data_IF_494399335857
#
_entry.id   IF_494399335857
#
_cell.length_a   1.000
_cell.length_b   1.000
_cell.length_c   1.000
_cell.angle_alpha   90.00
_cell.angle_beta   90.00
_cell.angle_gamma   90.00
#
_symmetry.space_group_name_H-M   'P 1'
#
loop_
_entity.id
_entity.type
_entity.pdbx_description
1 polymer ?
#
# COMPACT_ATOMS: atom_id res chain seq x y z
N UNK A 1 -2.07 8.97 69.36
CA UNK A 1 -1.02 8.45 67.99
C UNK A 1 -1.18 9.06 66.50
N UNK A 2 -0.53 9.49 66.32
CA UNK A 2 -1.28 10.34 64.56
C UNK A 2 -0.72 8.85 63.74
N UNK A 3 -1.28 8.68 63.02
CA UNK A 3 -1.07 7.83 61.99
C UNK A 3 -0.24 8.41 60.67
N UNK A 4 1.20 8.69 60.60
CA UNK A 4 1.89 8.99 59.69
C UNK A 4 0.83 8.16 57.88
N UNK A 5 0.16 8.66 57.56
CA UNK A 5 -0.51 8.00 56.09
C UNK A 5 1.68 8.22 55.13
N UNK A 6 2.18 7.07 55.30
CA UNK A 6 3.87 6.95 53.89
C UNK A 6 3.29 7.08 52.76
N UNK A 7 3.07 8.46 52.12
CA UNK A 7 2.59 9.03 50.90
C UNK A 7 3.62 8.02 49.97
N UNK A 8 3.26 7.04 48.89
CA UNK A 8 3.87 6.58 47.99
C UNK A 8 4.29 7.47 47.08
N UNK A 9 5.30 7.31 46.96
CA UNK A 9 5.86 8.69 46.02
C UNK A 9 5.49 7.80 44.89
N UNK A 10 4.56 8.81 44.35
CA UNK A 10 3.79 8.32 42.57
C UNK A 10 4.90 8.68 41.42
N UNK A 11 5.20 7.43 40.60
CA UNK A 11 5.66 6.72 39.77
C UNK A 11 5.90 8.24 39.13
N UNK A 12 7.07 9.00 38.01
CA UNK A 12 7.78 9.97 37.27
C UNK A 12 6.65 9.62 35.71
N UNK A 13 5.64 10.31 35.43
CA UNK A 13 5.21 10.70 34.10
C UNK A 13 6.08 10.69 32.90
N UNK A 14 5.49 10.80 31.51
CA UNK A 14 6.16 10.89 30.44
C UNK A 14 6.64 12.38 30.78
N UNK A 15 5.73 13.36 31.13
CA UNK A 15 5.95 15.20 31.20
C UNK A 15 6.93 15.47 32.10
N UNK A 16 7.72 14.10 33.04
CA UNK A 16 8.73 14.62 33.63
C UNK A 16 9.96 14.01 33.56
N UNK A 17 9.71 12.76 32.61
CA UNK A 17 10.55 12.62 32.09
C UNK A 17 11.81 12.81 30.92
N UNK A 18 13.47 12.81 30.50
CA UNK A 18 13.47 13.24 29.39
C UNK A 18 12.59 12.00 28.25
N UNK A 19 13.02 12.59 26.79
CA UNK A 19 12.42 11.87 25.79
C UNK A 19 12.75 11.81 24.60
N UNK A 20 13.96 13.18 24.82
CA UNK A 20 15.05 12.97 23.73
C UNK A 20 16.60 13.02 24.30
N UNK A 21 17.66 12.59 23.76
CA UNK A 21 19.18 13.18 24.10
C UNK A 21 19.44 13.93 23.24
N UNK A 22 19.10 14.14 22.09
CA UNK A 22 19.35 15.64 21.45
C UNK A 22 20.55 14.86 20.09
N UNK A 23 20.67 13.55 20.52
CA UNK A 23 21.92 13.07 19.17
C UNK A 23 20.83 12.41 17.85
N UNK A 24 21.33 13.27 16.72
CA UNK A 24 20.67 12.88 15.88
C UNK A 24 21.26 11.02 15.30
N UNK A 25 20.13 10.96 14.72
CA UNK A 25 20.49 9.65 13.53
C UNK A 25 22.03 9.34 13.40
N UNK A 26 22.31 8.45 12.93
CA UNK A 26 24.16 7.99 13.08
C UNK A 26 24.14 8.67 11.14
N UNK A 27 23.32 8.69 10.86
CA UNK A 27 23.34 9.01 9.09
C UNK A 27 21.92 9.55 8.51
N UNK A 28 21.98 10.25 7.57
CA UNK A 28 20.90 9.75 6.81
C UNK A 28 20.71 8.89 5.92
N UNK A 29 20.80 8.13 5.91
CA UNK A 29 20.58 6.47 5.49
C UNK A 29 20.23 5.56 6.44
N UNK A 30 20.76 6.06 8.16
CA UNK A 30 19.20 5.32 8.91
C UNK A 30 18.50 6.13 9.19
N UNK A 31 18.21 7.37 8.72
CA UNK A 31 17.23 8.18 8.67
C UNK A 31 16.05 7.68 7.68
N UNK A 32 16.56 7.56 7.01
CA UNK A 32 15.39 7.11 5.30
C UNK A 32 15.23 5.54 5.86
N UNK A 33 15.68 4.99 6.73
CA UNK A 33 15.57 3.33 7.08
C UNK A 33 14.21 3.62 7.78
N UNK A 34 14.66 4.16 9.03
CA UNK A 34 13.20 4.41 9.85
C UNK A 34 12.54 5.11 9.37
N UNK A 35 12.62 6.08 8.64
CA UNK A 35 11.35 6.57 7.53
C UNK A 35 10.32 6.03 6.96
N UNK A 36 11.25 5.06 5.94
CA UNK A 36 10.82 3.63 5.29
C UNK A 36 9.78 2.82 6.07
N UNK A 37 10.34 2.69 7.07
CA UNK A 37 9.43 1.26 8.20
C UNK A 37 8.39 2.47 8.89
N UNK A 38 8.67 3.37 8.95
CA UNK A 38 6.99 4.68 9.91
C UNK A 38 6.33 5.16 8.89
N UNK A 39 6.86 5.55 7.69
CA UNK A 39 5.92 5.64 6.78
C UNK A 39 4.77 4.71 6.27
N UNK A 40 5.79 3.22 5.88
CA UNK A 40 4.78 2.48 5.61
C UNK A 40 4.26 1.78 6.44
N UNK A 41 3.91 1.39 7.52
CA UNK A 41 3.70 1.39 8.98
C UNK A 41 2.38 2.13 9.37
N UNK A 42 2.46 3.30 9.29
CA UNK A 42 1.23 4.15 9.74
C UNK A 42 0.14 3.95 9.32
N UNK A 43 -0.32 3.92 7.90
CA UNK A 43 -1.24 3.40 7.09
C UNK A 43 -1.81 1.96 7.94
N UNK A 44 -1.02 1.20 7.82
CA UNK A 44 -1.74 0.00 8.72
C UNK A 44 -2.44 -0.22 9.55
N UNK A 45 -1.14 1.25 10.52
CA UNK A 45 -1.47 0.90 12.18
C UNK A 45 -3.10 1.86 12.45
N UNK A 46 -3.29 3.13 11.05
CA UNK A 46 -4.29 3.62 11.57
C UNK A 46 -5.83 2.95 10.91
N UNK A 47 -5.51 1.98 10.32
CA UNK A 47 -6.88 0.97 10.58
C UNK A 47 -7.19 0.26 11.16
N UNK A 48 -6.25 0.03 12.60
CA UNK A 48 -6.40 0.05 13.59
C UNK A 48 -7.46 0.54 15.09
N UNK A 49 -8.08 0.32 15.56
CA UNK A 49 -8.74 0.77 16.73
C UNK A 49 -7.59 0.87 17.64
N UNK A 50 -6.75 0.32 17.99
CA UNK A 50 -5.23 0.55 19.07
C UNK A 50 -4.24 0.27 18.26
N UNK A 51 -3.28 0.67 18.95
CA UNK A 51 -1.50 0.52 18.36
C UNK A 51 -1.19 1.97 18.72
N UNK A 52 0.07 1.81 18.62
CA UNK A 52 1.18 2.86 18.82
C UNK A 52 2.90 2.21 18.20
N UNK A 53 3.45 3.68 17.19
CA UNK A 53 4.72 2.71 16.99
C UNK A 53 5.43 4.06 17.25
N UNK A 54 6.84 4.40 17.75
CA UNK A 54 7.73 5.07 17.95
C UNK A 54 8.77 4.72 17.36
N UNK A 55 9.85 5.72 16.82
CA UNK A 55 11.24 5.71 16.51
C UNK A 55 11.87 6.76 16.79
N UNK A 56 12.85 6.98 17.47
CA UNK A 56 14.14 7.72 17.78
C UNK A 56 13.06 7.85 19.49
N UNK A 57 12.68 7.36 19.85
CA UNK A 57 11.68 7.67 21.20
C UNK A 57 12.29 7.04 22.64
N UNK A 58 12.46 7.38 23.56
CA UNK A 58 13.04 6.14 24.82
C UNK A 58 11.82 5.82 25.03
N UNK A 59 11.79 4.47 26.20
CA UNK A 59 11.32 3.30 26.57
C UNK A 59 11.36 3.61 28.22
N UNK A 60 10.98 3.98 28.97
CA UNK A 60 10.81 3.33 30.36
C UNK A 60 10.42 2.32 30.72
N UNK A 61 11.29 1.51 31.47
CA UNK A 61 10.96 -0.12 31.55
C UNK A 61 11.27 -0.38 33.58
N UNK A 62 11.80 0.38 33.98
CA UNK A 62 11.97 0.32 35.18
C UNK A 62 11.46 1.77 36.33
N UNK A 63 10.94 1.30 36.69
CA UNK A 63 10.12 2.26 37.89
C UNK A 63 11.19 3.14 39.03
N UNK A 64 12.03 1.75 39.89
CA UNK A 64 12.92 2.05 40.41
C UNK A 64 13.86 2.51 40.09
N UNK A 65 14.51 2.63 38.81
CA UNK A 65 15.46 3.04 38.65
C UNK A 65 15.60 4.11 37.56
N UNK A 66 14.72 4.85 36.91
CA UNK A 66 14.68 6.25 36.64
C UNK A 66 15.63 7.04 36.58
N UNK A 67 16.14 7.59 37.31
CA UNK A 67 17.58 8.40 38.30
C UNK A 67 18.39 7.42 37.39
N UNK A 68 18.63 6.41 37.33
CA UNK A 68 19.85 5.76 36.56
C UNK A 68 20.12 5.19 35.48
N UNK A 69 19.63 5.97 34.45
CA UNK A 69 19.53 5.91 33.03
C UNK A 69 18.43 4.16 32.42
N UNK A 70 18.23 3.99 33.33
CA UNK A 70 17.54 2.50 32.72
C UNK A 70 16.09 2.83 31.99
N UNK A 71 16.43 3.42 30.90
CA UNK A 71 15.83 3.71 29.94
C UNK A 71 16.68 3.62 28.35
N UNK A 72 15.68 3.04 27.17
CA UNK A 72 16.39 2.75 26.03
C UNK A 72 16.01 3.28 24.92
N UNK A 73 16.26 3.87 23.74
CA UNK A 73 16.04 4.41 22.57
C UNK A 73 16.37 3.43 21.75
N UNK A 74 15.42 2.59 21.56
CA UNK A 74 15.05 1.42 20.42
C UNK A 74 15.12 2.47 19.15
N UNK A 75 15.93 2.12 17.88
CA UNK A 75 15.65 3.16 16.87
C UNK A 75 14.33 2.80 16.17
N UNK A 76 13.08 2.08 16.40
CA UNK A 76 11.67 1.91 16.24
C UNK A 76 11.42 0.66 17.36
N UNK A 77 10.14 0.95 17.47
CA UNK A 77 9.36 0.26 18.19
C UNK A 77 7.67 -0.06 17.40
N UNK A 78 7.03 -1.01 18.16
CA UNK A 78 5.73 -0.98 17.69
C UNK A 78 4.76 -1.75 18.81
N UNK A 79 3.84 -1.20 19.63
CA UNK A 79 3.02 -2.06 20.71
C UNK A 79 1.55 -1.80 20.07
N UNK A 80 0.91 -2.84 20.12
CA UNK A 80 -0.80 -3.18 19.96
C UNK A 80 -1.50 -3.28 21.35
N UNK A 81 -2.58 -2.88 21.34
CA UNK A 81 -3.44 -3.03 22.45
C UNK A 81 -3.75 -1.73 23.38
N UNK A 82 -3.19 -0.76 22.63
CA UNK A 82 -2.95 0.40 23.40
C UNK A 82 -3.86 1.40 22.80
N UNK A 83 -4.26 2.25 23.65
CA UNK A 83 -5.36 3.32 23.15
C UNK A 83 -4.35 3.86 22.28
N UNK A 84 -4.64 4.72 20.81
CA UNK A 84 -4.08 5.68 20.30
C UNK A 84 -3.60 7.30 20.96
N UNK A 85 -2.58 7.71 20.18
CA UNK A 85 -2.32 8.89 20.82
C UNK A 85 -0.92 9.40 21.00
N UNK A 86 -0.77 10.80 21.04
CA UNK A 86 0.52 11.57 21.12
C UNK A 86 1.07 10.84 22.56
N UNK A 87 2.47 10.42 22.05
CA UNK A 87 3.36 10.32 23.56
C UNK A 87 4.77 10.66 23.12
N UNK A 88 5.73 11.54 24.61
CA UNK A 88 7.05 11.62 24.53
C UNK A 88 7.88 11.27 24.38
N UNK A 89 7.53 10.06 25.42
CA UNK A 89 8.26 8.61 25.66
C UNK A 89 7.26 7.77 25.88
N UNK A 90 7.60 6.29 25.64
CA UNK A 90 6.52 5.25 26.24
C UNK A 90 7.52 4.69 27.48
N UNK A 91 6.67 5.22 28.50
CA UNK A 91 6.42 4.60 30.21
C UNK A 91 5.78 3.72 30.60
N UNK A 92 6.21 2.28 30.90
CA UNK A 92 5.67 1.20 30.63
C UNK A 92 5.19 0.62 31.67
N UNK A 93 5.10 1.93 32.96
CA UNK A 93 3.76 1.89 33.98
C UNK A 93 3.11 2.56 33.86
N UNK A 94 3.02 3.73 33.22
CA UNK A 94 1.81 4.54 32.63
C UNK A 94 0.80 3.99 31.80
N UNK A 95 1.42 2.64 30.31
CA UNK A 95 0.98 2.20 29.54
C UNK A 95 0.28 1.07 30.04
N UNK A 96 1.03 0.47 30.83
CA UNK A 96 0.77 -0.95 31.79
C UNK A 96 1.30 -1.99 30.59
N UNK A 97 2.20 -1.68 29.51
CA UNK A 97 3.08 -2.82 28.93
C UNK A 97 4.04 -2.49 28.22
N UNK A 98 5.07 -3.08 27.83
CA UNK A 98 5.86 -2.72 27.52
C UNK A 98 5.88 -2.98 25.47
N UNK A 99 7.20 -2.69 24.87
CA UNK A 99 6.73 -2.74 23.25
C UNK A 99 6.71 -4.47 22.97
N UNK A 100 6.25 -4.41 21.68
CA UNK A 100 5.89 -5.75 21.54
C UNK A 100 6.50 -6.04 20.46
N UNK A 101 6.92 -5.36 19.49
CA UNK A 101 8.04 -5.50 18.34
C UNK A 101 9.12 -4.39 18.42
N UNK A 102 10.56 -4.85 18.68
CA UNK A 102 11.86 -3.62 18.57
C UNK A 102 12.34 -4.06 17.43
N UNK A 103 12.56 -3.18 16.54
CA UNK A 103 13.75 -2.75 15.41
C UNK A 103 15.02 -2.30 15.51
N UNK A 104 16.69 -2.53 15.71
CA UNK A 104 17.59 -1.33 15.75
C UNK A 104 18.26 -1.26 14.44
N UNK A 105 18.46 -0.39 13.95
CA UNK A 105 19.30 0.09 13.03
C UNK A 105 21.09 0.15 13.03
N UNK A 106 21.68 -1.07 12.75
CA UNK A 106 23.05 -0.85 12.92
C UNK A 106 23.95 0.23 12.59
N UNK A 107 24.55 0.91 13.65
CA UNK A 107 25.93 1.69 12.92
C UNK A 107 27.01 1.15 13.34
N UNK A 108 28.33 1.19 13.10
CA UNK A 108 29.88 1.14 13.49
C UNK A 108 29.59 1.52 15.11
N UNK A 109 29.06 2.72 15.59
CA UNK A 109 29.31 2.88 16.84
C UNK A 109 28.30 2.06 17.76
N UNK A 110 26.94 1.81 17.23
CA UNK A 110 26.13 1.09 18.38
C UNK A 110 26.17 -0.17 18.26
N UNK A 111 26.46 -0.87 17.28
CA UNK A 111 26.50 -2.21 16.59
C UNK A 111 26.54 -3.17 18.12
N UNK A 112 27.80 -3.46 18.43
CA UNK A 112 28.25 -4.22 18.81
C UNK A 112 26.94 -4.33 20.63
N UNK A 113 27.04 -3.02 20.91
CA UNK A 113 25.64 -2.47 22.08
C UNK A 113 24.74 -3.45 21.83
N UNK A 114 23.77 -3.02 20.33
CA UNK A 114 22.86 -3.47 19.75
C UNK A 114 22.73 -5.18 20.26
N UNK A 115 23.75 -5.43 19.30
CA UNK A 115 23.58 -7.63 19.23
C UNK A 115 23.83 -7.62 20.78
N UNK A 116 24.33 -7.07 22.16
CA UNK A 116 24.73 -7.93 23.17
C UNK A 116 23.55 -7.03 24.46
N UNK A 117 24.19 -5.74 24.71
CA UNK A 117 23.92 -4.76 26.05
C UNK A 117 22.04 -4.92 25.80
N UNK A 118 22.06 -4.19 25.11
CA UNK A 118 20.39 -3.69 23.70
C UNK A 118 19.36 -5.28 24.48
N UNK A 119 20.03 -5.83 23.48
CA UNK A 119 19.72 -7.75 23.31
C UNK A 119 19.25 -7.70 24.60
N UNK A 120 20.15 -8.03 25.76
CA UNK A 120 20.25 -8.25 27.01
C UNK A 120 19.19 -7.99 27.66
N UNK A 121 18.83 -6.26 27.64
CA UNK A 121 18.13 -5.33 28.48
C UNK A 121 16.79 -6.03 28.13
N UNK A 122 16.19 -5.79 26.12
CA UNK A 122 15.25 -5.92 26.17
C UNK A 122 14.66 -7.72 26.29
N UNK A 123 15.46 -8.77 26.16
CA UNK A 123 15.30 -9.89 26.67
C UNK A 123 14.41 -10.21 28.18
N UNK A 124 15.35 -9.28 28.94
CA UNK A 124 15.70 -10.05 30.52
C UNK A 124 15.08 -8.58 30.92
N UNK A 125 14.77 -7.63 31.12
CA UNK A 125 14.16 -6.70 31.83
C UNK A 125 12.96 -6.03 31.35
N UNK A 126 13.17 -5.82 29.84
CA UNK A 126 11.67 -5.40 29.13
C UNK A 126 10.41 -6.61 28.34
N UNK A 127 11.43 -8.03 28.37
CA UNK A 127 10.74 -8.63 27.85
C UNK A 127 9.72 -8.90 26.48
N UNK A 128 10.13 -8.15 25.57
CA UNK A 128 10.10 -7.45 24.34
C UNK A 128 9.96 -8.76 23.54
N UNK A 129 8.48 -9.14 23.40
CA UNK A 129 8.31 -10.61 22.49
C UNK A 129 9.27 -10.83 21.35
N UNK A 130 9.44 -10.00 19.88
CA UNK A 130 10.04 -9.49 19.29
C UNK A 130 11.32 -8.75 19.01
N UNK A 131 12.56 -9.23 18.40
CA UNK A 131 13.44 -8.40 18.74
C UNK A 131 14.45 -8.39 17.26
N UNK A 132 14.76 -7.37 16.71
CA UNK A 132 15.16 -7.18 15.50
C UNK A 132 16.42 -6.49 15.02
N UNK A 133 17.39 -6.55 14.84
CA UNK A 133 18.49 -5.76 14.27
C UNK A 133 18.76 -5.83 12.21
N UNK A 134 19.63 -4.68 11.98
CA UNK A 134 19.50 -4.97 10.45
C UNK A 134 20.54 -3.55 9.89
N UNK A 135 21.64 -3.82 9.51
CA UNK A 135 22.76 -2.91 9.12
C UNK A 135 22.26 -2.35 7.95
N UNK A 136 21.61 -1.02 7.65
CA UNK A 136 21.34 -0.65 6.20
C UNK A 136 22.76 -0.16 5.11
N UNK A 137 23.95 -0.04 6.02
CA UNK A 137 25.62 -0.34 4.93
C UNK A 137 25.76 -1.54 4.73
N UNK A 138 25.14 -2.77 5.56
CA UNK A 138 25.43 -4.36 5.41
C UNK A 138 24.08 -4.70 5.50
N UNK A 139 23.64 -5.36 4.25
CA UNK A 139 22.53 -5.93 4.26
C UNK A 139 21.82 -7.62 4.94
N UNK A 140 23.69 -8.25 4.73
CA UNK A 140 23.51 -9.26 4.97
C UNK A 140 23.54 -9.31 6.42
N UNK A 141 23.42 -8.07 7.34
CA UNK A 141 24.30 -8.24 8.98
C UNK A 141 22.44 -8.01 9.22
N UNK A 142 21.72 -9.32 9.37
CA UNK A 142 20.12 -8.65 9.72
C UNK A 142 19.39 -9.82 10.14
N UNK A 143 18.77 -9.69 11.63
CA UNK A 143 18.31 -10.80 12.15
C UNK A 143 17.26 -10.54 13.22
N UNK A 144 16.12 -12.00 12.88
CA UNK A 144 15.28 -11.39 13.83
C UNK A 144 15.08 -12.61 15.52
N UNK A 145 14.72 -12.07 16.10
CA UNK A 145 14.58 -13.24 17.44
C UNK A 145 13.43 -13.32 18.13
N UNK A 146 12.97 -14.25 18.59
CA UNK A 146 11.44 -14.60 19.29
C UNK A 146 11.82 -15.00 21.28
N UNK A 147 11.13 -13.97 21.75
CA UNK A 147 11.07 -14.41 23.20
C UNK A 147 10.27 -15.91 23.71
N UNK A 148 11.27 -17.02 23.83
CA UNK A 148 10.66 -18.15 24.11
C UNK A 148 10.94 -18.62 25.90
N UNK A 149 10.11 -18.75 26.51
CA UNK A 149 10.61 -19.28 27.56
C UNK A 149 11.50 -17.80 28.29
N UNK A 150 11.73 -16.59 27.97
CA UNK A 150 12.46 -15.76 28.93
C UNK A 150 13.67 -15.35 27.78
N UNK A 151 13.82 -16.30 27.00
CA UNK A 151 15.10 -16.44 26.45
C UNK A 151 15.47 -16.38 24.67
N UNK A 152 15.58 -15.50 24.31
CA UNK A 152 15.47 -14.98 22.63
C UNK A 152 16.37 -16.12 21.97
N UNK A 153 15.27 -16.65 20.82
CA UNK A 153 15.46 -17.52 20.37
C UNK A 153 15.38 -17.06 18.89
N UNK A 154 16.92 -17.36 17.47
CA UNK A 154 16.63 -16.92 16.49
C UNK A 154 15.47 -17.02 15.84
N UNK A 155 15.01 -16.19 15.07
CA UNK A 155 13.97 -16.39 14.10
C UNK A 155 14.27 -17.34 12.91
N UNK A 156 14.14 -17.92 12.04
CA UNK A 156 13.93 -18.25 10.54
C UNK A 156 13.60 -17.55 9.17
N UNK A 157 14.06 -17.64 8.57
CA UNK A 157 13.41 -16.95 7.14
C UNK A 157 12.29 -17.65 6.41
N UNK A 158 11.20 -17.47 6.64
CA UNK A 158 9.93 -18.02 5.97
C UNK A 158 10.09 -16.80 4.43
N UNK A 159 9.87 -17.60 3.15
CA UNK A 159 10.28 -17.14 1.59
C UNK A 159 10.89 -15.81 1.84
N UNK A 160 12.45 -15.67 2.66
CA UNK A 160 12.87 -14.28 2.45
C UNK A 160 12.16 -13.02 3.28
N UNK A 161 11.31 -13.57 4.28
CA UNK A 161 11.50 -12.46 5.53
C UNK A 161 11.50 -13.24 6.85
N UNK A 162 11.17 -12.30 7.81
CA UNK A 162 10.83 -13.16 9.25
C UNK A 162 9.53 -12.41 9.31
N UNK A 163 8.84 -13.11 10.03
CA UNK A 163 7.22 -13.14 10.71
C UNK A 163 7.49 -12.74 11.75
N UNK A 164 6.62 -11.59 11.83
CA UNK A 164 6.56 -11.14 13.43
C UNK A 164 4.78 -11.97 13.61
N UNK A 165 4.94 -12.61 14.66
CA UNK A 165 3.37 -12.81 15.53
C UNK A 165 2.73 -11.72 15.71
N UNK A 166 3.73 -10.83 16.42
CA UNK A 166 2.98 -9.93 17.21
C UNK A 166 2.10 -9.21 16.38
N UNK A 167 2.92 -8.07 15.65
CA UNK A 167 1.97 -7.34 14.53
C UNK A 167 1.25 -7.92 13.37
N UNK A 168 1.33 -9.45 12.83
CA UNK A 168 0.91 -10.10 12.18
C UNK A 168 1.53 -9.23 10.45
N UNK A 169 3.06 -9.39 10.77
CA UNK A 169 3.51 -8.52 9.23
C UNK A 169 5.03 -9.68 9.03
N UNK A 170 5.28 -9.48 7.94
CA UNK A 170 6.68 -9.91 7.61
C UNK A 170 7.43 -9.26 7.62
N UNK A 171 8.26 -8.93 7.99
CA UNK A 171 9.89 -7.76 7.73
C UNK A 171 10.81 -8.57 6.72
N UNK A 172 10.74 -7.59 5.67
CA UNK A 172 11.01 -8.33 4.50
C UNK A 172 12.60 -7.54 4.09
N UNK A 173 13.56 -7.49 3.26
CA UNK A 173 14.49 -6.92 2.75
C UNK A 173 14.05 -7.12 1.19
N UNK A 174 13.93 -5.71 0.61
CA UNK A 174 13.59 -4.97 -1.27
C UNK A 174 14.80 -4.21 -0.90
N UNK A 175 14.91 -4.56 -2.50
CA UNK A 175 16.05 -3.66 -3.86
C UNK A 175 15.37 -3.00 -4.41
N UNK A 176 15.27 -1.41 -3.87
CA UNK A 176 14.99 -0.84 -5.03
C UNK A 176 14.96 0.90 -4.40
N UNK A 177 14.39 1.63 -4.93
CA UNK A 177 14.36 3.14 -5.20
C UNK A 177 13.64 4.00 -3.78
N UNK A 178 14.45 4.29 -2.72
CA UNK A 178 13.80 5.83 -1.75
C UNK A 178 14.33 7.11 -1.97
N UNK A 179 13.50 7.64 -1.85
CA UNK A 179 13.99 9.08 -1.89
C UNK A 179 14.86 9.65 -2.76
N UNK A 180 15.25 8.91 -3.71
CA UNK A 180 16.25 9.30 -4.81
C UNK A 180 17.43 7.89 -4.83
N UNK A 181 17.43 7.03 -3.43
CA UNK A 181 18.36 6.33 -3.28
C UNK A 181 18.26 4.70 -3.36
N UNK A 182 18.63 4.18 -4.40
CA UNK A 182 18.56 2.77 -4.74
C UNK A 182 19.54 1.66 -4.45
N UNK A 183 18.93 1.16 -2.80
CA UNK A 183 19.88 -0.04 -2.26
C UNK A 183 18.82 -0.94 -1.53
N UNK A 184 19.53 -2.18 -0.96
CA UNK A 184 18.45 -2.43 0.16
C UNK A 184 17.85 -2.21 1.11
N UNK A 185 16.54 -2.02 1.17
CA UNK A 185 15.64 -1.49 2.27
C UNK A 185 15.33 -2.44 3.03
N UNK A 186 15.30 -2.62 4.91
CA UNK A 186 14.48 -3.20 5.49
C UNK A 186 12.85 -2.91 5.20
N UNK A 187 11.63 -3.46 4.98
CA UNK A 187 10.21 -3.11 4.79
C UNK A 187 9.18 -4.15 5.30
N UNK A 188 8.17 -3.30 5.68
CA UNK A 188 7.23 -4.30 6.08
C UNK A 188 6.12 -5.08 4.62
N UNK A 189 5.86 -6.24 5.14
CA UNK A 189 4.95 -7.01 4.00
C UNK A 189 3.82 -7.36 4.28
N UNK A 190 2.65 -7.76 4.08
CA UNK A 190 1.39 -8.58 4.33
C UNK A 190 2.06 -9.87 4.48
N UNK A 191 1.52 -10.98 5.10
CA UNK A 191 2.00 -12.54 5.38
C UNK A 191 2.00 -13.03 3.87
N UNK A 192 1.18 -12.73 3.27
CA UNK A 192 1.20 -12.67 1.14
C UNK A 192 2.50 -12.44 0.47
N UNK A 193 3.17 -11.52 1.70
CA UNK A 193 4.57 -10.95 1.01
C UNK A 193 4.28 -9.47 0.09
N UNK A 194 3.08 -9.06 0.21
CA UNK A 194 3.04 -7.83 -0.49
C UNK A 194 3.47 -6.36 0.58
N UNK A 195 4.40 -5.82 0.23
CA UNK A 195 4.72 -4.64 0.48
C UNK A 195 3.58 -3.61 1.16
N UNK A 196 3.80 -2.99 2.23
CA UNK A 196 3.53 -1.61 2.49
C UNK A 196 3.62 -1.01 1.81
N UNK A 197 2.70 0.04 1.04
CA UNK A 197 3.20 0.56 -0.38
C UNK A 197 3.72 1.96 1.35
N UNK A 198 4.73 2.86 0.39
CA UNK A 198 5.11 3.99 0.66
C UNK A 198 3.88 5.26 0.20
N UNK A 199 4.00 6.34 0.41
CA UNK A 199 3.15 7.37 0.19
C UNK A 199 3.31 7.83 -1.59
N UNK A 200 4.54 8.02 -1.31
CA UNK A 200 4.64 7.58 -3.52
C UNK A 200 4.29 6.40 -4.06
N UNK A 201 4.32 5.76 -3.79
CA UNK A 201 3.86 4.24 -4.49
C UNK A 201 2.16 4.27 -4.56
N UNK A 202 1.68 4.13 -3.24
CA UNK A 202 0.50 4.56 -3.03
C UNK A 202 -0.21 5.64 -4.64
N UNK A 203 0.38 7.12 -4.43
CA UNK A 203 -0.17 7.53 -5.38
C UNK A 203 0.38 7.44 -7.01
N UNK A 204 1.34 7.01 -6.67
CA UNK A 204 1.65 6.18 -8.42
C UNK A 204 0.51 5.09 -8.35
N UNK A 205 0.13 4.32 -8.00
CA UNK A 205 -0.72 3.49 -8.10
C UNK A 205 -2.09 4.06 -8.23
N UNK A 206 -2.56 5.03 -7.83
CA UNK A 206 -3.47 6.02 -7.70
C UNK A 206 -3.87 6.48 -9.29
N UNK A 207 -2.83 6.96 -9.66
CA UNK A 207 -2.61 7.62 -11.07
C UNK A 207 -2.83 6.58 -12.58
N UNK A 208 -1.82 5.45 -11.85
CA UNK A 208 -1.95 4.48 -12.85
C UNK A 208 -3.45 4.03 -13.16
N UNK A 209 -4.22 3.67 -11.81
CA UNK A 209 -6.05 3.34 -12.00
C UNK A 209 -6.46 4.04 -12.48
N UNK A 210 -6.28 6.00 -12.81
CA UNK A 210 -7.13 6.32 -13.06
C UNK A 210 -6.29 6.49 -14.54
N UNK A 211 -5.48 6.86 -15.20
CA UNK A 211 -4.50 6.73 -17.02
C UNK A 211 -5.46 5.10 -17.21
N UNK A 212 -5.93 3.74 -16.78
CA UNK A 212 -6.25 2.68 -17.02
C UNK A 212 -8.18 2.93 -16.65
N UNK A 213 -8.48 4.00 -16.10
CA UNK A 213 -10.09 4.33 -16.12
C UNK A 213 -10.43 5.08 -17.02
N UNK A 214 -9.74 5.89 -16.98
CA UNK A 214 -9.94 7.02 -18.62
C UNK A 214 -10.09 6.24 -19.74
N UNK A 215 -8.64 5.71 -20.22
CA UNK A 215 -8.38 4.75 -21.22
C UNK A 215 -10.02 3.40 -21.89
N UNK A 216 -10.19 2.72 -20.51
CA UNK A 216 -11.31 2.12 -21.03
C UNK A 216 -12.49 2.93 -20.69
N UNK A 217 -13.08 3.98 -20.62
CA UNK A 217 -14.11 5.17 -21.02
C UNK A 217 -14.00 5.59 -22.08
N UNK A 218 -13.08 5.74 -22.77
CA UNK A 218 -12.67 6.30 -23.92
C UNK A 218 -12.64 5.17 -25.18
N UNK A 219 -12.34 4.25 -25.10
CA UNK A 219 -12.40 2.33 -25.57
C UNK A 219 -13.61 2.59 -25.60
N UNK A 220 -14.72 2.78 -24.83
CA UNK A 220 -16.28 2.11 -24.14
C UNK A 220 -17.05 2.85 -25.58
N UNK A 221 -16.62 4.10 -25.53
CA UNK A 221 -17.32 5.10 -26.63
C UNK A 221 -17.10 5.03 -27.81
N UNK A 222 -15.60 5.00 -28.06
CA UNK A 222 -15.33 4.94 -29.35
C UNK A 222 -15.75 3.25 -30.03
N UNK A 223 -16.28 2.44 -29.33
CA UNK A 223 -16.98 1.13 -29.49
C UNK A 223 -18.51 1.54 -29.87
N UNK A 224 -18.96 1.98 -29.04
CA UNK A 224 -20.29 2.33 -29.40
C UNK A 224 -20.41 3.65 -30.36
N UNK A 225 -19.79 4.53 -30.96
CA UNK A 225 -19.61 5.16 -31.87
C UNK A 225 -19.40 4.30 -32.93
N UNK A 226 -18.71 3.81 -33.43
CA UNK A 226 -18.28 2.53 -34.29
C UNK A 226 -19.78 2.02 -34.56
N UNK A 227 -20.20 1.19 -33.44
CA UNK A 227 -21.50 0.64 -33.55
C UNK A 227 -22.66 1.54 -33.92
N UNK A 228 -22.79 2.67 -33.58
CA UNK A 228 -23.66 3.40 -34.11
C UNK A 228 -23.59 3.73 -35.69
N UNK A 229 -22.15 4.09 -36.29
CA UNK A 229 -21.82 4.21 -37.42
C UNK A 229 -22.17 3.00 -38.17
N UNK A 230 -21.83 1.78 -37.71
CA UNK A 230 -22.33 0.57 -38.77
C UNK A 230 -24.05 0.64 -38.45
N UNK A 231 -24.92 1.06 -37.81
CA UNK A 231 -25.81 0.76 -37.80
C UNK A 231 -26.46 1.42 -38.67
N UNK A 232 -26.10 2.75 -38.83
CA UNK A 232 -26.54 4.26 -39.81
C UNK A 232 -25.74 3.71 -41.08
N UNK A 233 -24.92 2.91 -41.57
CA UNK A 233 -24.94 2.81 -42.15
C UNK A 233 -25.59 1.17 -42.83
N UNK A 234 -25.71 0.81 -42.49
CA UNK A 234 -26.89 -0.61 -42.90
C UNK A 234 -28.23 0.16 -43.17
N UNK A 235 -28.52 1.26 -42.77
CA UNK A 235 -29.68 1.73 -42.75
C UNK A 235 -29.87 2.48 -43.62
N UNK A 236 -28.52 3.35 -44.00
CA UNK A 236 -28.44 3.74 -45.31
C UNK A 236 -28.55 2.94 -47.17
N UNK A 237 -27.78 1.48 -46.61
CA UNK A 237 -27.78 0.98 -47.54
C UNK A 237 -29.22 -0.05 -47.69
N UNK A 238 -29.92 0.24 -46.59
CA UNK A 238 -30.95 -0.51 -47.08
C UNK A 238 -32.38 0.52 -47.82
N UNK A 239 -31.88 2.03 -47.08
CA UNK A 239 -32.99 2.99 -47.85
C UNK A 239 -32.54 2.73 -49.41
N UNK A 240 -31.19 3.06 -49.82
CA UNK A 240 -30.47 3.02 -51.31
C UNK A 240 -31.47 1.76 -52.13
N UNK A 241 -31.24 0.27 -51.41
CA UNK A 241 -31.65 -0.60 -52.28
C UNK A 241 -32.98 -0.66 -52.33
N UNK A 242 -33.50 0.20 -51.31
CA UNK A 242 -35.77 0.19 -51.53
C UNK A 242 -35.93 1.08 -52.33
N UNK A 243 -35.08 2.30 -52.74
CA UNK A 243 -34.84 2.81 -53.72
C UNK A 243 -34.66 2.87 -55.26
N UNK A 244 -33.47 1.66 -55.41
CA UNK A 244 -33.18 1.11 -56.25
C UNK A 244 -34.40 -0.04 -57.10
N UNK A 245 -35.26 -0.69 -56.45
CA UNK A 245 -36.21 -1.38 -56.35
C UNK A 245 -37.21 -0.55 -56.98
N UNK A 246 -37.58 0.38 -56.07
CA UNK A 246 -38.39 1.58 -56.32
C UNK A 246 -38.66 2.42 -58.15
N UNK A 247 -36.90 2.57 -58.27
CA UNK A 247 -36.57 3.02 -59.33
C UNK A 247 -36.82 2.14 -60.26
N UNK A 248 -36.48 0.87 -60.24
CA UNK A 248 -36.57 -0.31 -61.58
C UNK A 248 -37.74 -0.77 -61.69
N UNK A 249 -38.90 -0.54 -60.90
CA UNK A 249 -40.53 -0.74 -61.25
C UNK A 249 -41.27 0.21 -61.74
N UNK A 250 -40.61 1.45 -61.44
CA UNK A 250 -41.25 2.83 -62.27
C UNK A 250 -40.44 2.76 -63.57
N UNK A 251 -39.39 1.99 -63.91
CA UNK A 251 -38.82 2.02 -65.64
C UNK A 251 -39.91 1.25 -66.09
N UNK A 252 -39.90 0.15 -65.36
CA UNK A 252 -40.84 -0.94 -66.19
C UNK A 252 -41.87 -1.03 -66.54
N UNK A 253 -42.54 0.03 -65.54
CA UNK A 253 -44.01 0.08 -65.55
C UNK A 253 -44.40 1.24 -67.04
N UNK A 254 -43.36 2.43 -66.82
CA UNK A 254 -42.83 3.49 -67.75
C UNK A 254 -43.02 2.76 -69.52
N UNK A 255 -42.17 1.74 -68.98
CA UNK A 255 -42.04 1.26 -70.37
C UNK A 255 -43.00 -0.16 -71.15
N UNK A 256 -43.51 -0.29 -70.42
CA UNK A 256 -44.94 -1.55 -70.65
C UNK A 256 -46.16 -0.24 -71.02
N UNK A 257 -46.08 1.15 -70.41
CA UNK A 257 -47.06 2.04 -71.09
C UNK A 257 -46.97 2.53 -72.24
N UNK A 258 -45.74 2.72 -72.37
CA UNK A 258 -44.83 2.86 -73.80
C UNK A 258 -45.28 1.97 -75.00
N UNK A 259 -45.07 1.05 -74.60
CA UNK A 259 -45.09 -0.58 -75.33
C UNK A 259 -46.63 -0.76 -75.89
N UNK A 260 -47.68 -0.46 -74.80
CA UNK A 260 -48.69 -0.58 -74.84
C UNK A 260 -49.22 0.65 -75.57
N UNK A 261 -49.20 2.17 -75.63
CA UNK A 261 -48.81 2.87 -76.69
C UNK A 261 -49.03 2.33 -77.55
N UNK A 262 -47.26 2.18 -77.80
CA UNK A 262 -47.02 1.96 -79.33
C UNK A 262 -47.65 0.75 -79.90
N UNK A 263 -48.29 0.06 -79.66
CA UNK A 263 -49.35 -1.20 -79.74
C UNK A 263 -50.11 -0.83 -80.38
N UNK A 264 -50.99 -0.10 -79.38
CA UNK A 264 -52.21 0.87 -79.89
C UNK A 264 -52.26 1.89 -80.89
N UNK A 265 -51.36 2.43 -81.00
CA UNK A 265 -50.92 3.11 -82.22
C UNK A 265 -50.56 2.67 -83.60
N UNK A 266 -50.07 1.57 -83.68
CA UNK A 266 -50.09 0.48 -84.74
C UNK A 266 -51.51 -0.18 -85.22
N UNK A 267 -51.81 -0.80 -84.36
CA UNK A 267 -53.54 -1.01 -84.72
C UNK A 267 -54.42 -0.08 -85.07
N UNK A 268 -54.24 1.25 -84.58
CA UNK A 268 -54.84 2.36 -85.50
C UNK A 268 -53.76 2.72 -86.91
N UNK A 269 -52.97 2.05 -86.89
CA UNK A 269 -52.52 2.26 -88.47
C UNK A 269 -53.10 0.67 -89.45
N UNK A 270 -53.92 0.14 -88.56
CA UNK A 270 -54.07 -1.05 -88.98
C UNK A 270 -52.82 -2.23 -89.69
N UNK A 271 -51.91 -2.16 -88.73
CA UNK A 271 -50.83 -2.74 -88.54
C UNK A 271 -50.44 -4.14 -87.07
N UNK A 272 -50.67 -5.45 -87.37
CA UNK A 272 -50.80 -6.34 -86.59
C UNK A 272 -49.67 -6.09 -85.30
N UNK A 273 -49.33 -5.48 -84.09
CA UNK A 273 -48.23 -5.57 -83.83
C UNK A 273 -47.86 -6.90 -83.16
N UNK A 274 -48.62 -8.17 -82.76
CA UNK A 274 -48.11 -9.25 -82.75
C UNK A 274 -47.35 -10.33 -83.63
N UNK A 275 -47.54 -9.41 -85.26
CA UNK A 275 -46.87 -10.56 -86.09
C UNK A 275 -45.73 -9.04 -86.85
N UNK A 276 -44.91 -8.21 -85.70
CA UNK A 276 -43.75 -7.82 -86.19
C UNK A 276 -42.34 -8.15 -85.00
#
# INVERSE_FOLDING_TARGET
>A
MVTTVKLVPTLPTQDELPYDDGVPMESPRHKLQLEILTETLTPWLEQREDGFMGGDMFVYFSANEVKTEDFKGPDFFAVLGVPKGERKSWVVWQEGKGPDVIVELLSESTAKTDKTTKKSIYQNQMRVPEYFWYDPFNPEDWKGFKLINGVYKPLELVEGGYISEQINLKLVLWEGSFKGLNIVWLRWATLEGELLPTQQEKIQREYERREIAEALVIQERQEKEIAQALVIQERQEKEIAEALVIQERAEKEQERQKNEKLAAYLRSLGINPDEI
#
